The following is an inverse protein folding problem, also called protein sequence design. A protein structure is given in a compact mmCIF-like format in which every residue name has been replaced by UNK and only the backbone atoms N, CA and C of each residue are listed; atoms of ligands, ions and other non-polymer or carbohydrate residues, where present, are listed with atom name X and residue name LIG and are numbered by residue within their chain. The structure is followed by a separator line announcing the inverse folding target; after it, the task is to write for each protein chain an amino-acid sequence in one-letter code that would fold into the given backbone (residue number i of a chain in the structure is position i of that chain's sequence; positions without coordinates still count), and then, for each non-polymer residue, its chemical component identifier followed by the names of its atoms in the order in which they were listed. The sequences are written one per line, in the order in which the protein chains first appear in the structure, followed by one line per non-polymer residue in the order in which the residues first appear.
data_IF_320899098265
#
_entry.id   IF_320899098265
#
_cell.length_a   1.000
_cell.length_b   1.000
_cell.length_c   1.000
_cell.angle_alpha   90.00
_cell.angle_beta   90.00
_cell.angle_gamma   90.00
#
_symmetry.space_group_name_H-M   'P 1'
#
loop_
_entity.id
_entity.type
_entity.pdbx_description
1 polymer ?
#
# COMPACT_ATOMS: atom_id res chain seq x y z
N UNK A 1 14.43 5.45 9.62
CA UNK A 1 14.72 4.98 11.40
C UNK A 1 15.34 6.43 11.82
N UNK A 2 15.46 7.49 11.32
CA UNK A 2 15.93 9.01 11.90
C UNK A 2 14.44 9.31 12.14
N UNK A 3 13.45 9.27 11.56
CA UNK A 3 12.76 10.14 11.51
C UNK A 3 11.48 9.76 12.80
N UNK A 4 11.87 7.89 13.68
CA UNK A 4 11.15 7.61 13.97
C UNK A 4 12.06 6.96 15.37
N UNK A 5 13.24 7.01 15.76
CA UNK A 5 13.83 6.30 16.76
C UNK A 5 13.40 7.53 18.39
N UNK A 6 13.12 8.50 18.13
CA UNK A 6 12.93 9.15 19.49
C UNK A 6 11.78 9.15 19.59
N UNK A 7 10.55 8.31 18.93
CA UNK A 7 9.22 8.92 18.79
C UNK A 7 8.53 7.27 19.57
N UNK A 8 9.54 6.01 19.24
CA UNK A 8 8.86 4.23 18.97
C UNK A 8 10.33 3.32 18.99
N UNK A 9 10.04 2.43 19.83
CA UNK A 9 10.60 1.49 19.63
C UNK A 9 10.97 0.62 18.43
N UNK A 10 12.23 0.88 17.68
CA UNK A 10 12.00 0.16 16.27
C UNK A 10 12.45 -1.14 16.26
N UNK A 11 11.69 -1.87 15.39
CA UNK A 11 12.09 -3.47 15.55
C UNK A 11 11.89 -3.47 13.64
N UNK A 12 13.35 -4.27 13.53
CA UNK A 12 13.86 -4.71 12.42
C UNK A 12 13.62 -6.33 11.87
N UNK A 13 12.77 -6.60 10.93
CA UNK A 13 12.55 -7.66 10.19
C UNK A 13 13.66 -8.05 9.21
N UNK A 14 14.59 -9.33 9.65
CA UNK A 14 15.55 -9.52 8.82
C UNK A 14 15.49 -11.01 8.63
N UNK A 15 15.96 -11.51 7.45
CA UNK A 15 16.08 -13.04 6.87
C UNK A 15 17.26 -14.04 7.70
N UNK A 16 17.94 -13.00 8.53
CA UNK A 16 18.94 -13.86 9.00
C UNK A 16 20.23 -12.59 9.83
N UNK A 17 21.35 -13.47 10.06
CA UNK A 17 22.52 -12.73 10.95
C UNK A 17 23.25 -11.90 9.74
N UNK A 18 23.29 -12.25 8.39
CA UNK A 18 23.88 -11.73 7.27
C UNK A 18 22.93 -10.41 7.27
N UNK A 19 21.85 -10.32 6.93
CA UNK A 19 20.84 -9.17 6.63
C UNK A 19 21.15 -8.34 7.79
N UNK A 20 21.38 -9.23 8.69
CA UNK A 20 21.22 -7.89 10.11
C UNK A 20 22.66 -6.99 10.06
N UNK A 21 23.60 -8.20 9.84
CA UNK A 21 25.19 -6.72 9.53
C UNK A 21 24.94 -6.72 8.64
N UNK A 22 24.09 -6.32 7.21
CA UNK A 22 24.21 -5.66 6.34
C UNK A 22 23.51 -4.13 6.90
N UNK A 23 22.30 -4.53 7.33
CA UNK A 23 21.31 -3.57 8.33
C UNK A 23 21.95 -2.33 9.10
N UNK A 24 22.73 -3.22 9.72
CA UNK A 24 23.68 -2.29 10.98
C UNK A 24 24.97 -1.56 10.03
N UNK A 25 25.33 -1.99 9.08
CA UNK A 25 26.63 -1.22 8.60
C UNK A 25 25.82 -0.18 7.13
N UNK A 26 24.79 -0.68 6.85
CA UNK A 26 23.83 1.20 6.73
C UNK A 26 23.76 1.84 7.20
N UNK A 27 22.96 1.44 8.75
CA UNK A 27 22.92 2.39 9.45
C UNK A 27 23.90 3.02 9.93
N UNK A 28 25.38 2.93 10.20
CA UNK A 28 26.45 3.16 10.79
C UNK A 28 26.69 4.02 10.03
N UNK A 29 26.95 3.59 8.69
CA UNK A 29 27.52 5.06 7.31
C UNK A 29 26.34 5.89 7.29
N UNK A 30 25.32 6.08 8.17
CA UNK A 30 24.14 7.11 7.47
C UNK A 30 24.28 7.86 9.24
N UNK A 31 25.62 7.86 10.57
CA UNK A 31 25.22 8.55 11.86
C UNK A 31 23.86 7.73 12.88
N UNK A 32 23.35 6.50 11.81
CA UNK A 32 22.64 5.86 13.06
C UNK A 32 22.74 4.55 13.82
N UNK A 33 24.13 4.65 13.65
CA UNK A 33 25.16 2.93 14.22
C UNK A 33 24.28 3.37 16.33
N UNK A 34 24.32 4.45 16.52
CA UNK A 34 24.35 4.59 17.91
C UNK A 34 22.32 4.17 18.35
N UNK A 35 21.68 4.03 17.26
CA UNK A 35 19.89 3.81 17.61
C UNK A 35 19.49 2.27 18.28
N UNK A 36 19.54 2.36 19.36
CA UNK A 36 19.08 1.07 19.54
C UNK A 36 17.73 0.83 18.99
N UNK A 37 18.07 -0.45 18.43
CA UNK A 37 17.17 -1.38 17.21
C UNK A 37 17.27 -2.73 17.74
N UNK A 38 15.86 -3.31 18.09
CA UNK A 38 15.60 -4.74 18.28
C UNK A 38 15.75 -5.51 16.87
N UNK A 39 16.11 -6.24 16.69
CA UNK A 39 16.06 -7.29 15.36
C UNK A 39 15.83 -8.79 15.25
N UNK A 40 14.78 -8.88 14.54
CA UNK A 40 13.72 -10.01 14.31
C UNK A 40 14.37 -11.05 13.34
N UNK A 41 14.77 -12.48 13.57
CA UNK A 41 15.20 -12.91 12.41
C UNK A 41 13.89 -13.76 12.19
N UNK A 42 13.31 -13.41 11.23
CA UNK A 42 12.43 -14.24 10.25
C UNK A 42 12.05 -13.77 8.86
N UNK A 43 12.26 -14.78 8.17
CA UNK A 43 12.34 -14.82 6.64
C UNK A 43 11.39 -14.44 5.97
N UNK A 44 11.38 -13.26 5.84
CA UNK A 44 10.20 -12.76 5.11
C UNK A 44 10.06 -12.06 3.48
N UNK A 45 10.01 -12.69 2.60
CA UNK A 45 10.54 -12.68 1.29
C UNK A 45 9.64 -10.93 0.67
N UNK A 46 8.74 -10.48 1.40
CA UNK A 46 8.47 -8.69 1.04
C UNK A 46 9.10 -7.97 1.88
N UNK A 47 9.49 -6.61 0.79
CA UNK A 47 9.67 -5.43 1.49
C UNK A 47 8.68 -4.73 2.43
N UNK A 48 7.44 -5.33 1.90
CA UNK A 48 6.13 -4.12 2.54
C UNK A 48 5.58 -4.98 3.73
N UNK A 49 6.52 -5.10 4.55
CA UNK A 49 5.67 -6.07 6.47
C UNK A 49 4.64 -5.38 6.57
N UNK A 50 3.76 -4.74 6.07
CA UNK A 50 2.36 -3.77 6.24
C UNK A 50 1.33 -4.83 5.82
N UNK A 51 1.72 -5.78 5.16
CA UNK A 51 0.56 -6.47 4.14
C UNK A 51 0.40 -8.13 4.04
N UNK A 52 1.66 -8.83 4.89
CA UNK A 52 1.05 -10.20 5.54
C UNK A 52 0.73 -10.35 6.80
N UNK A 53 0.68 -9.37 7.73
CA UNK A 53 0.76 -9.10 9.19
C UNK A 53 -0.28 -7.57 9.55
N UNK A 54 -1.66 -8.10 9.80
CA UNK A 54 -2.61 -6.97 10.49
C UNK A 54 -2.69 -7.27 11.78
N UNK A 55 -1.72 -6.31 12.62
CA UNK A 55 -2.00 -6.45 14.22
C UNK A 55 -3.60 -5.77 14.58
N UNK A 56 -4.29 -6.48 15.95
CA UNK A 56 -5.56 -5.80 16.83
C UNK A 56 -4.93 -5.70 18.13
N UNK A 57 -5.81 -5.14 18.31
CA UNK A 57 -5.87 -4.91 20.08
C UNK A 57 -7.15 -5.09 20.55
N UNK A 58 -6.80 -6.40 22.11
CA UNK A 58 -8.19 -6.57 22.61
C UNK A 58 -8.88 -5.51 23.15
N UNK A 59 -9.85 -5.88 24.16
CA UNK A 59 -10.08 -4.99 24.89
C UNK A 59 -9.68 -4.26 26.50
N UNK A 60 -8.83 -5.29 26.80
CA UNK A 60 -7.38 -5.00 28.17
C UNK A 60 -6.53 -4.58 27.15
N UNK A 61 -6.47 -4.32 26.25
CA UNK A 61 -4.96 -4.54 25.84
C UNK A 61 -3.85 -5.26 25.00
N UNK A 62 -4.50 -6.51 25.09
CA UNK A 62 -4.09 -7.58 24.55
C UNK A 62 -3.24 -7.72 23.23
N UNK A 63 -2.75 -7.68 22.68
CA UNK A 63 -2.21 -8.26 21.03
C UNK A 63 -2.82 -9.12 20.63
N UNK A 64 -3.25 -9.03 19.35
CA UNK A 64 -3.99 -10.38 18.34
C UNK A 64 -3.27 -9.71 16.98
N UNK A 65 -3.32 -10.90 16.37
CA UNK A 65 -3.19 -10.73 14.60
C UNK A 65 -4.36 -10.85 13.87
N UNK A 66 -4.96 -10.41 12.51
CA UNK A 66 -5.67 -10.96 11.60
C UNK A 66 -5.09 -12.07 10.70
N UNK A 67 -5.17 -13.37 10.56
CA UNK A 67 -4.93 -14.30 9.24
C UNK A 67 -5.24 -13.92 7.98
N UNK A 68 -5.41 -13.44 7.70
CA UNK A 68 -5.38 -12.97 6.03
C UNK A 68 -5.16 -14.24 5.14
N UNK A 69 -5.99 -14.91 4.49
CA UNK A 69 -5.83 -15.70 3.49
C UNK A 69 -4.50 -14.78 2.55
N UNK A 70 -3.68 -15.13 2.39
CA UNK A 70 -2.08 -14.38 1.49
C UNK A 70 -2.26 -14.83 0.08
N UNK A 71 -2.70 -14.05 -0.68
CA UNK A 71 -3.22 -14.13 -2.40
C UNK A 71 -2.22 -14.08 -3.29
N UNK A 72 -0.56 -13.45 -2.66
CA UNK A 72 0.40 -12.89 -3.29
C UNK A 72 0.28 -12.06 -4.42
N UNK A 73 -0.60 -10.64 -3.71
CA UNK A 73 -1.01 -9.50 -3.90
C UNK A 73 -2.52 -9.75 -5.30
N UNK A 74 -2.88 -11.71 -5.27
CA UNK A 74 -3.04 -11.25 -6.44
C UNK A 74 -2.94 -11.66 -8.09
N UNK A 75 -1.30 -12.35 -8.14
CA UNK A 75 -0.67 -13.15 -8.72
C UNK A 75 -1.72 -13.63 -9.73
N UNK A 76 -2.00 -14.42 -9.33
CA UNK A 76 -2.97 -15.66 -9.73
C UNK A 76 -4.10 -14.77 -11.20
N UNK A 77 -4.88 -14.24 -10.46
CA UNK A 77 -5.76 -13.01 -11.31
C UNK A 77 -4.45 -11.96 -12.73
N UNK A 78 -3.29 -12.03 -12.21
CA UNK A 78 -2.60 -11.44 -13.23
C UNK A 78 -2.12 -11.66 -13.79
N UNK A 79 -1.27 -13.18 -13.49
CA UNK A 79 -1.15 -14.36 -14.90
C UNK A 79 -2.35 -14.71 -15.88
N UNK A 80 -3.23 -14.92 -14.66
CA UNK A 80 -4.90 -15.34 -16.01
C UNK A 80 -5.02 -14.37 -17.20
N UNK A 81 -5.09 -13.23 -16.63
CA UNK A 81 -4.87 -11.47 -17.94
C UNK A 81 -3.83 -11.77 -18.48
N UNK A 82 -2.82 -12.53 -18.91
CA UNK A 82 -1.58 -12.75 -19.58
C UNK A 82 -1.70 -13.85 -20.63
N UNK A 83 -1.60 -14.62 -19.60
CA UNK A 83 -1.90 -16.12 -20.35
C UNK A 83 -3.36 -16.82 -20.76
N UNK A 84 -3.39 -17.17 -21.89
CA UNK A 84 -4.72 -17.48 -22.19
C UNK A 84 -4.90 -18.96 -21.74
N UNK A 85 -3.33 -19.89 -21.83
CA UNK A 85 -3.46 -21.05 -21.05
C UNK A 85 -3.22 -21.29 -19.91
N UNK A 86 -4.27 -22.06 -19.25
CA UNK A 86 -4.81 -22.29 -17.53
C UNK A 86 -3.48 -22.57 -17.22
N UNK A 87 -2.50 -23.92 -17.88
CA UNK A 87 -1.05 -24.60 -17.56
C UNK A 87 -0.61 -22.99 -17.25
N UNK A 88 0.06 -22.40 -18.14
CA UNK A 88 0.94 -21.90 -18.05
C UNK A 88 0.25 -20.68 -16.91
N UNK A 89 -0.67 -19.95 -17.06
CA UNK A 89 -0.92 -19.07 -15.91
C UNK A 89 -1.02 -19.76 -14.26
N UNK A 90 -1.38 -20.90 -14.68
CA UNK A 90 -0.92 -21.31 -12.58
C UNK A 90 0.66 -21.66 -12.55
N UNK A 91 1.33 -22.08 -13.30
CA UNK A 91 2.68 -22.23 -13.57
C UNK A 91 3.42 -20.97 -13.04
N UNK A 92 3.17 -19.74 -13.82
CA UNK A 92 3.41 -18.38 -13.54
C UNK A 92 2.86 -17.94 -12.06
N UNK A 93 1.53 -18.37 -11.74
CA UNK A 93 0.95 -17.98 -10.18
C UNK A 93 2.35 -18.12 -8.80
N UNK A 94 2.74 -19.89 -9.17
CA UNK A 94 3.14 -20.64 -8.43
C UNK A 94 4.50 -20.11 -8.26
N UNK A 95 5.48 -19.31 -9.04
CA UNK A 95 6.39 -18.62 -9.20
C UNK A 95 6.52 -17.79 -8.38
N UNK A 96 5.14 -17.04 -7.82
CA UNK A 96 5.43 -15.69 -7.34
C UNK A 96 5.64 -15.96 -5.68
N UNK A 97 6.37 -15.59 -4.87
CA UNK A 97 7.18 -15.80 -3.42
C UNK A 97 7.39 -14.35 -2.97
N UNK A 98 6.30 -13.50 -3.12
CA UNK A 98 6.13 -11.79 -1.91
C UNK A 98 6.26 -11.72 -0.75
N UNK A 99 5.81 -12.93 -0.07
CA UNK A 99 5.44 -13.46 1.33
C UNK A 99 5.38 -14.79 1.53
N UNK A 100 5.83 -15.44 2.41
CA UNK A 100 5.35 -16.99 3.09
C UNK A 100 3.80 -16.93 3.72
N UNK A 101 2.61 -17.38 3.49
CA UNK A 101 1.69 -17.90 3.31
C UNK A 101 1.07 -18.00 5.18
N UNK A 102 2.13 -18.43 5.88
CA UNK A 102 1.89 -18.43 6.80
C UNK A 102 2.72 -17.52 8.36
N UNK A 103 3.42 -16.69 7.53
CA UNK A 103 4.03 -15.18 8.49
C UNK A 103 3.32 -14.66 9.54
N UNK A 104 2.05 -14.50 9.49
CA UNK A 104 1.17 -13.91 10.70
C UNK A 104 0.84 -14.81 11.18
N UNK A 105 0.72 -15.89 11.10
CA UNK A 105 0.55 -17.33 12.17
C UNK A 105 2.27 -17.51 12.98
N UNK A 106 2.94 -17.54 12.34
CA UNK A 106 4.76 -17.49 13.03
C UNK A 106 4.63 -16.07 13.48
N UNK A 107 4.36 -15.24 12.59
CA UNK A 107 4.73 -13.73 13.94
C UNK A 107 3.79 -13.70 15.45
N UNK A 108 2.25 -14.06 14.94
CA UNK A 108 2.04 -14.34 16.51
C UNK A 108 2.10 -14.95 17.11
N UNK A 109 2.54 -16.56 17.06
CA UNK A 109 3.77 -17.60 17.59
C UNK A 109 4.57 -16.77 18.44
N UNK A 110 5.38 -16.49 18.08
CA UNK A 110 6.89 -15.22 18.74
C UNK A 110 6.20 -14.15 19.46
N UNK A 111 5.24 -13.31 19.26
CA UNK A 111 5.02 -12.10 19.78
C UNK A 111 3.68 -12.90 21.20
N UNK A 112 3.46 -14.05 21.06
CA UNK A 112 2.18 -14.35 22.49
C UNK A 112 0.94 -13.86 21.87
N UNK A 113 0.80 -13.55 20.72
CA UNK A 113 -0.29 -12.59 20.19
C UNK A 113 -1.64 -13.99 19.75
N UNK A 114 -2.79 -13.47 20.01
CA UNK A 114 -4.06 -14.36 19.22
C UNK A 114 -4.04 -13.96 18.26
N UNK A 115 -4.35 -15.06 17.82
CA UNK A 115 -4.88 -15.17 16.12
C UNK A 115 -5.86 -15.51 15.90
N UNK A 116 -6.59 -14.33 15.42
CA UNK A 116 -7.99 -14.05 14.07
C UNK A 116 -8.15 -14.87 13.16
N UNK A 117 -8.76 -15.80 13.00
CA UNK A 117 -8.82 -16.21 11.41
C UNK A 117 -9.77 -15.77 10.29
N UNK A 118 -9.04 -15.45 8.98
CA UNK A 118 -10.23 -14.83 7.86
C UNK A 118 -10.45 -15.41 6.99
N UNK A 119 -11.77 -15.62 6.32
CA UNK A 119 -12.00 -16.62 5.27
C UNK A 119 -11.63 -15.99 4.33
N UNK A 120 -11.37 -14.31 4.04
CA UNK A 120 -11.18 -13.97 2.96
C UNK A 120 -9.07 -13.22 2.68
N UNK A 121 -9.06 -13.23 1.64
CA UNK A 121 -7.89 -12.60 1.35
C UNK A 121 -7.92 -11.20 1.12
N UNK A 122 -6.85 -10.90 1.90
CA UNK A 122 -6.53 -9.55 2.05
C UNK A 122 -5.25 -9.00 2.56
N UNK A 123 -4.70 -8.48 2.33
CA UNK A 123 -3.65 -7.75 2.69
C UNK A 123 -3.81 -6.54 3.47
N UNK A 124 -2.99 -6.08 4.84
CA UNK A 124 -2.85 -5.01 5.75
C UNK A 124 -3.11 -3.52 5.43
N UNK A 125 -2.42 -3.27 4.05
CA UNK A 125 -2.69 -1.99 2.90
C UNK A 125 -4.05 -1.72 2.49
N UNK A 126 -4.63 -3.04 2.34
CA UNK A 126 -6.12 -3.06 1.54
C UNK A 126 -7.26 -2.90 1.62
N UNK A 127 -7.42 -2.01 3.65
CA UNK A 127 -8.33 -1.76 4.03
C UNK A 127 -7.49 -0.83 5.29
N UNK A 128 -8.60 0.27 5.23
CA UNK A 128 -8.39 1.47 6.46
C UNK A 128 -9.72 1.50 7.43
N UNK A 129 -9.10 1.79 8.89
CA UNK A 129 -10.37 1.53 9.65
C UNK A 129 -9.66 2.68 11.07
N UNK A 130 -11.29 2.89 11.12
CA UNK A 130 -11.26 4.00 12.34
C UNK A 130 -11.43 3.91 13.25
N UNK A 131 -10.77 2.18 13.82
CA UNK A 131 -10.80 2.06 15.55
C UNK A 131 -11.75 1.96 16.14
N UNK A 132 -12.73 2.56 15.62
CA UNK A 132 -14.20 2.87 16.37
C UNK A 132 -15.29 1.44 15.31
N UNK A 133 -14.92 0.81 14.69
CA UNK A 133 -16.03 -0.66 14.12
C UNK A 133 -16.14 -0.35 12.21
N UNK A 134 -15.72 1.35 11.60
CA UNK A 134 -15.65 1.16 10.42
C UNK A 134 -14.59 0.98 9.80
N UNK A 135 -14.73 0.19 8.56
CA UNK A 135 -13.59 -0.27 7.62
C UNK A 135 -14.11 0.28 6.33
N UNK A 136 -12.86 1.11 5.76
CA UNK A 136 -13.01 1.50 4.32
C UNK A 136 -12.48 0.19 2.98
N UNK A 137 -13.29 -0.13 2.54
CA UNK A 137 -12.92 -1.35 1.64
C UNK A 137 -12.37 -0.69 -0.12
N UNK A 138 -11.78 -1.28 -0.77
CA UNK A 138 -11.65 -1.09 -2.02
C UNK A 138 -12.47 -2.20 -2.72
N UNK A 139 -13.44 -1.93 -3.44
CA UNK A 139 -14.65 -2.84 -4.14
C UNK A 139 -13.70 -3.78 -4.95
N UNK A 140 -13.24 -3.13 -5.76
CA UNK A 140 -12.08 -4.15 -6.66
C UNK A 140 -11.17 -4.71 -6.20
N UNK A 141 -10.12 -4.40 -5.63
CA UNK A 141 -9.22 -5.07 -4.49
C UNK A 141 -9.85 -6.43 -4.25
N UNK A 142 -10.51 -6.18 -3.31
CA UNK A 142 -11.31 -7.45 -2.60
C UNK A 142 -11.51 -8.38 -3.79
N UNK A 143 -12.34 -8.01 -4.52
CA UNK A 143 -12.82 -8.73 -5.71
C UNK A 143 -12.02 -9.67 -6.57
N UNK A 144 -10.52 -8.84 -6.76
CA UNK A 144 -9.11 -9.53 -7.52
C UNK A 144 -8.37 -10.36 -6.43
N UNK A 145 -8.42 -10.04 -5.21
CA UNK A 145 -8.16 -11.11 -4.15
C UNK A 145 -8.92 -12.54 -4.10
N UNK A 146 -10.53 -12.40 -4.29
CA UNK A 146 -11.34 -13.30 -3.87
C UNK A 146 -12.07 -13.51 -4.95
N UNK A 147 -11.40 -14.14 -5.75
CA UNK A 147 -12.29 -14.49 -7.03
C UNK A 147 -12.73 -15.52 -7.18
N UNK A 148 -14.47 -15.60 -7.73
CA UNK A 148 -15.47 -16.07 -7.09
C UNK A 148 -16.46 -15.80 -5.97
N UNK A 149 -16.06 -15.17 -5.31
CA UNK A 149 -16.97 -14.05 -3.99
C UNK A 149 -17.55 -13.25 -4.51
N UNK A 150 -18.57 -13.09 -4.15
CA UNK A 150 -19.88 -12.22 -4.26
C UNK A 150 -19.39 -11.39 -3.13
N UNK A 151 -19.85 -9.91 -3.63
CA UNK A 151 -19.67 -8.92 -2.48
C UNK A 151 -20.38 -9.14 -1.10
N UNK A 152 -21.57 -9.59 -1.09
CA UNK A 152 -22.16 -10.42 0.24
C UNK A 152 -21.49 -10.89 1.03
N UNK A 153 -20.80 -12.28 0.28
CA UNK A 153 -19.51 -12.41 0.80
C UNK A 153 -18.36 -11.81 1.60
N UNK A 154 -17.68 -11.20 0.71
CA UNK A 154 -16.83 -10.33 1.39
C UNK A 154 -17.27 -9.11 2.42
N UNK A 155 -18.43 -8.80 2.54
CA UNK A 155 -18.70 -7.84 3.29
C UNK A 155 -19.01 -8.83 4.74
N UNK A 156 -19.56 -9.82 4.94
CA UNK A 156 -19.45 -10.90 6.16
C UNK A 156 -18.31 -11.35 6.78
N UNK A 157 -16.97 -11.17 5.70
CA UNK A 157 -15.78 -11.54 6.20
C UNK A 157 -15.20 -10.62 6.74
N UNK A 158 -14.97 -9.31 6.10
CA UNK A 158 -14.78 -7.85 7.01
C UNK A 158 -15.29 -7.67 8.26
N UNK A 159 -16.95 -8.32 8.46
CA UNK A 159 -18.11 -7.92 9.54
C UNK A 159 -17.39 -9.05 10.71
N UNK A 160 -16.60 -10.09 10.27
CA UNK A 160 -16.35 -10.90 11.18
C UNK A 160 -14.68 -10.51 11.74
N UNK A 161 -14.36 -9.80 11.02
CA UNK A 161 -13.22 -9.20 12.05
C UNK A 161 -13.47 -8.31 13.24
N UNK A 162 -12.62 -8.56 13.68
CA UNK A 162 -12.56 -7.79 15.25
C UNK A 162 -13.24 -6.71 15.67
N UNK A 163 -14.39 -6.63 16.34
CA UNK A 163 -14.36 -5.21 16.39
C UNK A 163 -14.92 -4.07 15.16
N UNK A 164 -15.25 -4.69 13.85
CA UNK A 164 -15.53 -4.10 12.76
C UNK A 164 -17.02 -4.31 12.86
N UNK A 165 -18.32 -3.51 12.59
CA UNK A 165 -19.56 -3.25 12.81
C UNK A 165 -19.91 -2.34 11.53
N UNK A 166 -18.96 -1.96 10.96
CA UNK A 166 -19.65 -1.40 9.34
C UNK A 166 -18.41 -1.75 8.22
N UNK A 167 -19.41 -1.53 7.25
CA UNK A 167 -18.05 -1.70 5.77
C UNK A 167 -18.98 -0.40 4.91
N UNK A 168 -17.59 0.26 4.42
CA UNK A 168 -17.91 1.19 3.27
C UNK A 168 -17.39 1.28 2.44
N UNK A 169 -17.54 0.79 1.19
CA UNK A 169 -17.27 -0.15 -0.19
C UNK A 169 -16.51 0.96 -1.21
N UNK A 170 -15.85 1.80 -1.11
CA UNK A 170 -15.09 2.40 -2.48
C UNK A 170 -14.75 1.84 -3.47
N UNK A 171 -15.31 2.53 -4.56
CA UNK A 171 -15.27 2.03 -6.04
C UNK A 171 -14.08 1.77 -6.77
N UNK A 172 -12.70 2.19 -6.30
CA UNK A 172 -11.50 2.06 -7.00
C UNK A 172 -10.39 2.82 -6.24
N UNK A 173 -8.94 2.36 -6.53
CA UNK A 173 -7.67 3.16 -5.82
C UNK A 173 -7.16 3.87 -6.63
N UNK A 174 -6.02 4.22 -6.71
CA UNK A 174 -5.59 4.99 -7.93
C UNK A 174 -5.17 4.56 -8.92
N UNK A 175 -5.33 5.29 -10.30
CA UNK A 175 -4.49 4.95 -11.77
C UNK A 175 -3.08 4.29 -11.26
N UNK A 176 -2.18 5.08 -10.30
CA UNK A 176 -1.36 4.47 -10.21
C UNK A 176 -0.74 3.54 -9.68
N UNK A 177 -2.10 2.69 -9.17
CA UNK A 177 -1.64 1.30 -8.24
C UNK A 177 -2.83 0.46 -9.31
N UNK A 178 -1.84 -0.01 -10.74
CA UNK A 178 -2.74 -0.88 -11.34
C UNK A 178 -2.17 -2.67 -10.12
N UNK A 179 -3.16 -3.38 -10.96
CA UNK A 179 -2.68 -5.22 -10.34
C UNK A 179 -1.20 -5.19 -10.69
N UNK A 180 -0.08 -5.25 -9.62
CA UNK A 180 1.25 -5.30 -9.88
C UNK A 180 1.71 -4.75 -11.73
N UNK A 181 2.61 -5.09 -12.69
CA UNK A 181 3.01 -4.45 -13.45
C UNK A 181 1.79 -4.20 -14.66
N UNK A 182 1.43 -3.07 -14.78
CA UNK A 182 0.65 -3.01 -15.74
C UNK A 182 0.29 -1.98 -16.42
N UNK A 183 -0.69 -1.48 -17.53
CA UNK A 183 -0.69 -0.59 -18.20
C UNK A 183 -2.44 0.12 -17.78
N UNK A 184 -1.49 1.48 -17.24
CA UNK A 184 -2.55 2.74 -17.14
C UNK A 184 -3.38 3.58 -17.96
N UNK A 185 -3.06 3.79 -18.67
CA UNK A 185 -3.58 3.93 -20.20
C UNK A 185 -2.64 4.57 -21.35
N UNK A 186 -2.90 4.11 -22.66
CA UNK A 186 -1.83 4.55 -23.59
C UNK A 186 -0.34 3.52 -23.35
N UNK A 187 0.25 4.52 -23.32
CA UNK A 187 2.04 3.84 -22.81
C UNK A 187 2.45 4.46 -21.34
N UNK A 188 1.48 4.50 -20.60
CA UNK A 188 1.80 4.89 -19.10
C UNK A 188 1.31 3.34 -18.55
N UNK A 189 2.72 3.18 -17.61
CA UNK A 189 2.30 1.99 -17.03
C UNK A 189 2.38 2.32 -15.37
N UNK A 190 2.51 1.61 -14.54
CA UNK A 190 3.05 1.21 -13.29
C UNK A 190 2.67 0.18 -12.70
N UNK A 191 3.77 -0.04 -11.43
CA UNK A 191 3.73 -1.17 -10.62
C UNK A 191 3.37 -1.03 -9.12
N UNK A 192 2.27 -1.76 -9.31
CA UNK A 192 1.26 -1.84 -7.66
C UNK A 192 0.80 -2.68 -7.31
N UNK A 193 0.15 -2.65 -5.96
CA UNK A 193 -0.63 -3.48 -5.37
C UNK A 193 -2.43 -3.72 -5.68
N UNK A 194 -2.28 -3.32 -6.69
CA UNK A 194 -4.16 -3.17 -7.42
C UNK A 194 -5.22 -2.56 -6.76
N UNK A 195 -4.47 -0.96 -6.06
CA UNK A 195 -5.72 -0.04 -5.53
C UNK A 195 -6.09 -0.29 -4.16
N UNK A 196 -4.66 -0.38 -3.06
CA UNK A 196 -4.56 -0.49 -1.66
C UNK A 196 -4.85 0.56 -1.43
N UNK A 197 -6.13 0.37 -0.02
CA UNK A 197 -6.93 1.82 0.95
C UNK A 197 -5.58 2.54 1.11
N UNK A 198 -4.62 2.20 1.75
CA UNK A 198 -3.68 3.24 2.34
C UNK A 198 -2.74 4.40 1.43
N UNK A 199 -2.84 3.75 -0.02
CA UNK A 199 -2.32 4.95 -0.95
C UNK A 199 -3.40 5.86 -1.26
N UNK A 200 -4.98 5.86 -1.11
CA UNK A 200 -5.51 6.74 -1.53
C UNK A 200 -6.77 7.24 -0.68
N UNK A 201 -7.09 6.63 0.63
CA UNK A 201 -7.79 7.12 1.78
C UNK A 201 -7.32 6.54 3.23
N UNK A 202 -7.19 7.20 3.85
CA UNK A 202 -6.73 7.29 5.38
C UNK A 202 -7.93 8.02 6.51
N UNK A 203 -8.02 7.27 7.69
CA UNK A 203 -8.32 7.88 9.14
C UNK A 203 -7.38 9.32 9.60
N UNK A 204 -7.88 10.33 10.12
CA UNK A 204 -6.95 11.08 10.76
C UNK A 204 -7.41 10.83 12.17
N UNK A 205 -8.63 10.97 12.50
CA UNK A 205 -9.49 10.56 13.42
C UNK A 205 -11.04 9.81 13.48
N UNK A 206 -11.46 9.41 14.14
CA UNK A 206 -12.63 8.47 14.25
C UNK A 206 -13.78 8.90 13.20
N UNK A 207 -13.84 10.11 12.63
CA UNK A 207 -15.03 10.52 11.34
C UNK A 207 -14.05 11.46 10.53
N UNK A 208 -13.11 11.66 10.27
CA UNK A 208 -12.51 12.90 9.47
C UNK A 208 -11.71 11.72 8.42
N UNK A 209 -11.98 11.86 6.65
CA UNK A 209 -11.12 10.67 6.18
C UNK A 209 -10.12 11.91 5.30
N UNK A 210 -8.73 11.14 5.02
CA UNK A 210 -8.07 12.29 4.17
C UNK A 210 -7.85 10.83 3.04
N UNK A 211 -8.59 12.22 1.65
CA UNK A 211 -8.66 11.51 0.54
C UNK A 211 -7.94 11.82 -0.44
N UNK A 212 -6.63 11.11 -1.05
CA UNK A 212 -6.18 11.50 -2.21
C UNK A 212 -7.11 12.33 -3.27
N UNK A 213 -6.05 13.87 -4.14
CA UNK A 213 -6.64 14.74 -4.83
C UNK A 213 -5.82 15.01 -5.28
N UNK A 214 -5.32 14.69 -6.96
CA UNK A 214 -4.59 15.65 -8.47
C UNK A 214 -4.80 17.17 -8.18
N UNK A 215 -4.26 17.49 -8.32
CA UNK A 215 -4.02 19.67 -8.51
C UNK A 215 -4.68 19.44 -9.79
N UNK A 216 -5.61 20.58 -9.88
CA UNK A 216 -6.37 20.82 -10.94
C UNK A 216 -5.88 21.00 -12.30
N UNK A 217 -4.42 21.84 -12.46
CA UNK A 217 -2.88 21.95 -13.23
C UNK A 217 -2.80 20.29 -13.66
N UNK A 218 -2.23 19.52 -12.91
CA UNK A 218 -2.28 18.25 -13.56
C UNK A 218 -3.04 17.41 -14.18
N UNK A 219 -4.45 17.93 -13.86
CA UNK A 219 -6.17 17.07 -13.89
C UNK A 219 -5.89 17.61 -15.78
N UNK A 220 -5.70 18.74 -15.91
CA UNK A 220 -5.68 19.42 -17.11
C UNK A 220 -4.47 18.72 -18.14
N UNK A 221 -3.07 18.60 -17.91
CA UNK A 221 -2.13 18.36 -18.81
C UNK A 221 -1.85 16.64 -18.11
N UNK A 222 -2.16 15.88 -17.44
CA UNK A 222 -1.82 14.70 -16.99
C UNK A 222 -2.64 13.78 -17.33
N UNK A 223 -2.50 12.26 -18.28
CA UNK A 223 -3.93 11.65 -18.34
C UNK A 223 -3.97 10.56 -17.23
N UNK A 224 -2.81 10.34 -16.36
CA UNK A 224 -2.82 9.81 -15.36
C UNK A 224 -3.87 10.04 -14.01
N UNK A 225 -3.33 11.43 -13.89
CA UNK A 225 -3.60 12.39 -12.84
C UNK A 225 -5.24 12.71 -13.22
N UNK A 226 -6.12 12.86 -14.55
CA UNK A 226 -7.34 12.66 -14.83
C UNK A 226 -8.00 11.38 -14.30
N UNK A 227 -7.03 10.18 -14.73
CA UNK A 227 -7.92 8.88 -14.29
C UNK A 227 -8.52 8.86 -12.92
N UNK A 228 -7.10 9.55 -12.23
CA UNK A 228 -7.41 9.49 -10.64
C UNK A 228 -8.03 9.95 -9.92
N UNK A 229 -8.34 11.54 -10.64
CA UNK A 229 -9.28 12.80 -10.17
C UNK A 229 -10.73 12.02 -10.29
N UNK A 230 -11.04 11.13 -11.52
CA UNK A 230 -12.11 10.27 -11.83
C UNK A 230 -12.77 9.56 -10.52
N UNK A 231 -11.47 8.55 -10.29
CA UNK A 231 -11.66 7.84 -9.56
C UNK A 231 -12.30 8.29 -7.92
N UNK A 232 -11.48 8.98 -7.50
CA UNK A 232 -11.41 10.18 -6.33
C UNK A 232 -12.64 11.05 -6.08
N UNK A 233 -13.81 11.24 -7.05
CA UNK A 233 -14.40 11.87 -7.21
C UNK A 233 -15.77 10.67 -6.71
N UNK A 234 -15.51 9.92 -7.77
CA UNK A 234 -16.32 8.97 -7.60
C UNK A 234 -16.36 8.15 -5.89
N UNK A 235 -15.54 8.23 -5.11
CA UNK A 235 -15.20 7.40 -4.02
C UNK A 235 -15.56 8.71 -2.87
N UNK A 236 -15.31 10.17 -3.12
CA UNK A 236 -15.66 11.30 -2.68
C UNK A 236 -17.45 11.34 -2.22
N UNK A 237 -17.98 11.08 -3.85
CA UNK A 237 -19.30 11.33 -3.32
C UNK A 237 -19.72 9.89 -2.87
N UNK A 238 -19.33 8.85 -2.22
CA UNK A 238 -19.49 8.04 -1.67
C UNK A 238 -19.51 8.36 0.20
N UNK A 239 -18.38 8.79 0.38
CA UNK A 239 -17.88 9.13 1.51
C UNK A 239 -18.85 10.53 2.41
N UNK A 240 -19.55 11.35 1.58
CA UNK A 240 -20.26 12.30 1.49
C UNK A 240 -21.18 11.42 2.27
N UNK A 241 -22.01 10.74 1.11
CA UNK A 241 -23.21 10.22 1.83
C UNK A 241 -23.47 9.13 2.62
N UNK A 242 -22.46 8.75 3.24
CA UNK A 242 -22.14 7.67 4.25
C UNK A 242 -21.62 7.93 5.32
N UNK A 243 -22.43 7.45 6.63
CA UNK A 243 -22.34 7.67 7.83
C UNK A 243 -21.24 6.47 8.35
N UNK A 244 -20.58 6.73 9.65
CA UNK A 244 -20.23 5.98 10.57
C UNK A 244 -20.83 5.09 10.78
N UNK A 245 -20.48 4.06 11.69
CA UNK A 245 -20.82 2.33 12.68
C UNK A 245 -21.76 3.29 13.74
N UNK A 246 -21.76 4.59 13.87
CA UNK A 246 -22.83 5.10 15.04
C UNK A 246 -23.92 5.97 14.33
N UNK A 247 -23.91 6.20 12.95
CA UNK A 247 -25.07 6.98 12.37
C UNK A 247 -24.52 8.34 12.00
N UNK A 248 -23.23 8.69 12.27
CA UNK A 248 -22.74 10.15 12.22
C UNK A 248 -22.01 10.76 10.79
N UNK A 249 -22.45 11.68 10.11
CA UNK A 249 -21.55 11.53 8.80
C UNK A 249 -19.96 12.11 9.02
N UNK A 250 -19.48 11.61 8.27
CA UNK A 250 -17.89 11.47 7.55
C UNK A 250 -17.26 12.98 7.04
N UNK A 251 -16.36 13.02 7.44
CA UNK A 251 -15.68 14.47 7.19
C UNK A 251 -14.28 13.81 6.07
N UNK A 252 -14.61 13.94 5.13
CA UNK A 252 -13.75 13.69 3.81
C UNK A 252 -13.20 15.48 3.48
N UNK A 253 -11.67 15.02 3.52
CA UNK A 253 -10.48 16.35 3.41
C UNK A 253 -9.77 16.02 2.14
N UNK A 254 -9.60 16.41 0.97
CA UNK A 254 -8.76 16.25 -0.20
C UNK A 254 -7.29 16.68 0.14
N UNK A 255 -6.63 15.84 0.15
CA UNK A 255 -5.31 15.92 0.03
C UNK A 255 -4.58 16.14 -1.19
N UNK A 256 -4.05 17.35 -1.98
CA UNK A 256 -3.59 17.46 -3.13
C UNK A 256 -1.94 16.30 -3.12
N UNK A 257 -2.27 15.85 -3.96
CA UNK A 257 -1.38 14.83 -4.59
C UNK A 257 -0.19 15.53 -4.68
N UNK A 258 1.23 14.54 -4.80
CA UNK A 258 2.49 15.06 -5.35
C UNK A 258 2.18 15.30 -7.29
N UNK A 259 2.98 16.45 -7.81
CA UNK A 259 3.36 16.18 -9.32
C UNK A 259 3.20 14.55 -9.72
N UNK A 260 2.83 14.37 -10.50
CA UNK A 260 3.09 13.14 -11.36
C UNK A 260 5.05 12.60 -11.19
N UNK A 261 5.24 11.80 -10.67
CA UNK A 261 6.38 11.32 -10.82
C UNK A 261 6.88 10.35 -11.50
N UNK A 262 7.51 10.36 -12.61
CA UNK A 262 7.62 9.37 -14.11
C UNK A 262 9.05 9.44 -14.34
N UNK A 263 9.31 8.22 -15.38
CA UNK A 263 10.51 7.97 -16.13
C UNK A 263 10.06 7.28 -17.07
N UNK A 264 11.24 7.49 -18.25
CA UNK A 264 10.95 6.37 -19.59
C UNK A 264 11.65 5.45 -18.99
N UNK A 265 10.95 4.00 -19.35
CA UNK A 265 11.60 2.70 -19.51
C UNK A 265 11.41 2.03 -20.80
N UNK A 266 12.50 0.95 -21.29
CA UNK A 266 12.33 -0.05 -22.38
C UNK A 266 12.10 -0.97 -22.13
N UNK A 267 11.46 -1.52 -23.00
CA UNK A 267 10.81 -2.99 -22.93
C UNK A 267 12.23 -4.16 -22.98
N UNK A 268 12.30 -5.06 -22.36
CA UNK A 268 13.13 -5.64 -22.74
C UNK A 268 12.55 -6.91 -22.57
N UNK A 269 13.46 -8.30 -23.35
CA UNK A 269 13.10 -9.62 -23.13
C UNK A 269 13.23 -10.29 -21.58
N UNK A 270 12.45 -11.37 -21.44
CA UNK A 270 11.95 -11.98 -20.04
C UNK A 270 13.79 -12.73 -19.56
N UNK A 271 14.37 -13.11 -20.93
CA UNK A 271 15.88 -13.41 -20.50
C UNK A 271 16.77 -12.78 -20.03
N UNK A 272 16.21 -11.31 -20.35
CA UNK A 272 17.09 -10.11 -20.12
C UNK A 272 17.03 -9.76 -18.53
N UNK A 273 14.78 -9.91 -18.47
CA UNK A 273 14.47 -9.39 -17.24
C UNK A 273 14.68 -10.62 -16.08
N UNK A 274 15.09 -11.56 -16.38
CA UNK A 274 15.16 -13.00 -15.88
C UNK A 274 15.02 -13.28 -14.24
N UNK A 275 14.82 -11.80 -13.40
CA UNK A 275 15.12 -11.83 -12.14
C UNK A 275 13.68 -10.60 -11.66
N UNK A 276 12.84 -11.30 -10.88
CA UNK A 276 11.40 -10.44 -10.55
C UNK A 276 12.45 -9.54 -9.30
N UNK A 277 13.03 -9.41 -9.07
CA UNK A 277 14.10 -8.11 -8.67
C UNK A 277 14.64 -7.80 -9.51
N UNK A 278 14.90 -7.55 -10.77
CA UNK A 278 14.93 -6.79 -11.65
C UNK A 278 13.86 -5.52 -12.02
N UNK A 279 14.12 -4.80 -11.54
CA UNK A 279 13.40 -3.66 -12.03
C UNK A 279 13.31 -3.58 -13.08
N UNK A 280 13.68 -4.16 -14.49
CA UNK A 280 13.40 -3.93 -15.78
C UNK A 280 11.84 -4.34 -16.24
N UNK A 281 11.60 -3.69 -17.11
CA UNK A 281 9.88 -3.76 -17.53
C UNK A 281 10.40 -5.00 -18.78
N UNK A 282 9.77 -5.48 -19.01
CA UNK A 282 9.24 -6.87 -20.23
C UNK A 282 8.28 -6.86 -20.65
N UNK A 283 7.95 -7.18 -22.40
CA UNK A 283 7.19 -7.54 -22.84
C UNK A 283 5.97 -8.31 -22.10
N UNK A 284 6.50 -9.52 -21.67
CA UNK A 284 5.52 -10.51 -21.26
C UNK A 284 4.90 -10.09 -19.72
N UNK A 285 5.17 -8.69 -19.45
CA UNK A 285 4.32 -8.17 -18.15
C UNK A 285 3.02 -8.03 -18.52
N UNK A 286 2.77 -7.93 -20.28
CA UNK A 286 1.62 -7.22 -20.74
C UNK A 286 1.12 -8.40 -21.34
N UNK A 287 -0.80 -8.02 -21.50
CA UNK A 287 -1.15 -9.63 -22.13
C UNK A 287 -1.43 -8.90 -23.52
N UNK A 288 -0.73 -10.02 -24.52
CA UNK A 288 -0.93 -10.43 -25.93
C UNK A 288 -1.34 -9.25 -26.84
N UNK A 289 -2.76 -9.26 -26.12
CA UNK A 289 -3.87 -8.13 -26.89
C UNK A 289 -3.22 -6.88 -26.93
N UNK A 290 -2.06 -6.38 -26.20
CA UNK A 290 -1.53 -5.11 -26.23
C UNK A 290 -0.77 -4.77 -27.45
N UNK A 291 -0.07 -5.82 -27.49
CA UNK A 291 0.38 -5.99 -28.68
C UNK A 291 2.41 -5.49 -28.27
N UNK A 292 2.40 -4.66 -27.32
CA UNK A 292 3.65 -4.50 -26.68
C UNK A 292 5.23 -5.29 -27.78
N UNK A 293 5.98 -4.56 -27.80
CA UNK A 293 7.07 -4.53 -28.58
C UNK A 293 8.69 -4.33 -27.86
N UNK A 294 9.81 -5.45 -28.29
CA UNK A 294 10.80 -5.36 -27.75
C UNK A 294 11.51 -4.08 -27.81
N UNK A 295 12.24 -3.28 -26.94
CA UNK A 295 12.86 -1.77 -27.22
C UNK A 295 11.85 -0.95 -27.05
N UNK A 296 10.33 -1.56 -27.06
CA UNK A 296 9.51 0.08 -27.23
C UNK A 296 9.84 0.84 -25.68
N UNK A 297 9.63 2.14 -25.81
CA UNK A 297 9.60 3.05 -25.01
C UNK A 297 7.98 2.95 -23.95
N UNK A 298 8.37 3.07 -22.51
CA UNK A 298 6.80 3.30 -22.43
C UNK A 298 7.31 4.67 -21.38
N UNK A 299 6.51 5.00 -20.32
CA UNK A 299 6.17 5.93 -19.28
C UNK A 299 5.89 5.42 -18.20
N UNK A 300 6.50 4.96 -17.19
CA UNK A 300 6.68 4.62 -15.67
C UNK A 300 6.17 5.20 -14.83
N UNK A 301 5.08 5.13 -14.18
CA UNK A 301 4.60 6.30 -13.40
C UNK A 301 4.97 5.57 -12.15
N UNK A 302 5.32 6.51 -11.28
CA UNK A 302 5.97 5.85 -8.87
C UNK A 302 4.77 6.00 -8.71
N UNK A 303 4.27 4.93 -7.85
CA UNK A 303 3.12 5.33 -6.86
C UNK A 303 3.18 6.20 -5.98
N UNK A 304 3.19 7.57 -6.19
CA UNK A 304 3.30 8.69 -5.25
C UNK A 304 2.32 9.10 -4.73
N UNK A 305 2.19 9.19 -2.93
CA UNK A 305 1.12 9.53 -2.71
C UNK A 305 1.42 10.14 -1.45
N UNK A 306 0.72 11.47 -0.75
CA UNK A 306 0.86 11.60 0.63
C UNK A 306 0.21 10.88 1.84
N UNK A 307 -0.98 9.88 0.86
CA UNK A 307 -1.61 9.22 2.02
C UNK A 307 -0.89 8.28 2.32
N UNK A 308 0.14 7.70 2.14
CA UNK A 308 1.04 6.36 2.67
C UNK A 308 2.01 6.91 3.48
N UNK A 309 1.16 7.41 4.55
CA UNK A 309 2.14 8.23 5.86
C UNK A 309 1.91 7.31 7.36
N UNK A 310 3.02 7.33 7.80
CA UNK A 310 3.14 6.61 8.97
C UNK A 310 2.46 7.59 10.46
N UNK A 311 1.83 6.94 11.07
CA UNK A 311 1.30 7.27 12.64
C UNK A 311 1.87 6.97 13.81
N UNK A 312 2.44 7.43 14.64
CA UNK A 312 3.36 6.50 15.41
C UNK A 312 3.61 7.57 16.89
N UNK A 313 2.78 7.35 17.92
CA UNK A 313 2.38 8.15 19.23
C UNK A 313 2.99 9.51 18.62
N UNK A 314 3.80 10.67 18.82
CA UNK A 314 3.65 11.94 19.14
C UNK A 314 4.41 12.42 17.27
N UNK A 315 3.98 11.21 16.65
CA UNK A 315 4.70 11.58 15.32
C UNK A 315 4.11 11.03 14.01
N UNK A 316 3.74 11.88 12.95
CA UNK A 316 3.89 11.44 11.83
C UNK A 316 4.69 11.93 10.60
N UNK A 317 4.88 10.97 10.34
CA UNK A 317 6.25 10.62 9.04
C UNK A 317 5.46 10.47 7.14
N UNK A 318 5.37 11.60 6.70
CA UNK A 318 4.97 12.06 5.71
C UNK A 318 6.16 11.89 4.54
N UNK A 319 5.87 11.17 3.10
CA UNK A 319 6.41 11.62 1.81
C UNK A 319 7.25 12.70 1.90
N UNK A 320 7.95 12.93 1.14
CA UNK A 320 8.53 14.65 0.91
C UNK A 320 8.93 14.09 -0.92
N UNK A 321 7.94 15.19 -1.91
CA UNK A 321 8.31 14.83 -3.05
C UNK A 321 8.75 15.89 -4.07
N UNK A 322 9.45 17.00 -2.84
CA UNK A 322 10.15 18.34 -3.68
C UNK A 322 11.33 18.22 -4.92
N UNK A 323 12.21 17.35 -4.28
CA UNK A 323 13.06 16.71 -5.16
C UNK A 323 12.68 16.40 -6.22
N UNK A 324 11.69 15.72 -6.38
CA UNK A 324 10.68 15.28 -7.94
C UNK A 324 9.36 16.19 -8.61
N UNK A 325 9.72 17.01 -8.16
CA UNK A 325 8.93 18.53 -9.23
C UNK A 325 8.00 18.56 -9.21
N UNK A 326 7.34 18.05 -7.17
CA UNK A 326 5.85 19.05 -6.72
C UNK A 326 7.08 20.29 -6.32
N UNK A 327 5.61 21.38 -6.47
CA UNK A 327 5.99 22.80 -5.93
C UNK A 327 6.33 22.62 -4.50
N UNK A 328 6.34 23.57 -4.15
CA UNK A 328 7.19 24.04 -3.02
C UNK A 328 5.92 24.53 -1.58
N UNK A 329 4.76 25.06 -2.68
CA UNK A 329 3.70 25.71 -2.72
C UNK A 329 2.68 24.55 -1.81
N UNK A 330 2.74 23.88 -2.90
CA UNK A 330 1.65 22.49 -2.76
C UNK A 330 2.53 21.39 -1.61
N UNK A 331 3.34 21.35 -1.40
CA UNK A 331 4.08 20.08 -0.30
C UNK A 331 3.58 21.61 0.86
N UNK A 332 3.68 22.98 0.77
CA UNK A 332 3.01 23.56 1.90
C UNK A 332 2.03 23.65 2.56
N UNK A 333 0.85 23.18 1.75
CA UNK A 333 -0.45 23.03 1.60
C UNK A 333 -1.06 22.19 2.32
N UNK A 334 -0.24 20.58 1.79
CA UNK A 334 -0.08 19.17 2.40
C UNK A 334 0.08 19.10 4.17
N UNK A 335 1.25 20.03 4.23
CA UNK A 335 1.90 20.15 5.13
C UNK A 335 0.82 20.78 6.19
N UNK A 336 0.31 21.82 6.07
CA UNK A 336 -0.57 22.66 6.80
C UNK A 336 -2.07 22.03 7.72
N UNK A 337 -2.24 20.82 6.37
CA UNK A 337 -3.29 19.69 6.05
C UNK A 337 -3.02 19.06 7.32
N UNK A 338 -2.07 18.60 7.47
CA UNK A 338 -1.81 17.58 8.35
C UNK A 338 -1.14 18.00 9.57
N UNK A 339 -0.87 19.04 9.51
CA UNK A 339 -0.73 19.78 11.14
C UNK A 339 -1.92 19.87 11.78
N UNK A 340 -3.05 20.54 11.09
CA UNK A 340 -4.19 20.49 11.74
C UNK A 340 -4.92 19.28 11.95
N UNK A 341 -4.87 17.86 10.98
CA UNK A 341 -5.37 17.13 11.02
C UNK A 341 -4.59 15.95 12.39
N UNK A 342 -3.56 16.50 12.74
CA UNK A 342 -2.54 16.05 13.30
C UNK A 342 -2.21 16.98 14.75
N UNK A 343 -3.41 17.50 15.54
CA UNK A 343 -2.90 19.04 16.05
C UNK A 343 -1.14 18.58 17.22
N UNK A 344 -1.32 17.19 17.21
CA UNK A 344 -0.57 17.20 18.84
C UNK A 344 0.42 15.85 18.22
N UNK A 345 0.69 16.16 17.23
CA UNK A 345 2.09 15.10 16.47
C UNK A 345 3.05 15.65 15.28
N UNK A 346 4.50 16.15 15.83
CA UNK A 346 5.00 16.20 14.91
C UNK A 346 4.38 15.97 13.52
N UNK A 347 5.14 16.53 12.67
CA UNK A 347 5.13 16.02 10.83
C UNK A 347 7.15 16.00 10.54
N UNK A 348 7.09 15.05 10.41
CA UNK A 348 8.44 14.67 10.02
C UNK A 348 8.10 14.34 8.18
N UNK A 349 9.16 14.87 7.07
CA UNK A 349 9.27 14.91 5.86
C UNK A 349 10.32 13.79 5.76
N UNK A 350 10.35 12.52 4.78
CA UNK A 350 10.63 11.54 4.46
C UNK A 350 10.93 11.36 3.26
N UNK A 351 12.27 11.12 2.56
CA UNK A 351 12.01 10.53 1.04
C UNK A 351 11.94 9.30 0.76
N UNK A 352 10.97 8.79 0.09
CA UNK A 352 9.79 7.90 -0.02
C UNK A 352 10.06 7.09 -1.54
N UNK A 353 10.68 7.52 -2.61
CA UNK A 353 10.64 7.44 -4.04
C UNK A 353 11.14 5.88 -4.39
N UNK A 354 12.34 5.89 -3.55
CA UNK A 354 12.76 4.58 -3.71
C UNK A 354 11.20 3.01 -3.83
N UNK A 355 10.54 3.27 -2.85
CA UNK A 355 9.75 2.34 -2.51
C UNK A 355 8.44 2.70 -3.56
N UNK A 356 8.03 4.20 -3.60
CA UNK A 356 7.32 4.15 -4.78
C UNK A 356 7.34 3.44 -5.98
N UNK A 357 8.57 3.32 -6.33
CA UNK A 357 8.96 2.90 -7.78
C UNK A 357 8.83 1.19 -8.06
N UNK A 358 8.49 0.63 -6.42
CA UNK A 358 8.05 -1.01 -6.22
C UNK A 358 7.02 -1.13 -5.89
N UNK A 359 6.17 -0.15 -5.91
CA UNK A 359 4.58 0.10 -5.93
C UNK A 359 4.09 -0.13 -4.27
N UNK A 360 4.97 1.10 -3.33
CA UNK A 360 4.23 0.84 -2.49
C UNK A 360 5.16 2.33 -1.64
N UNK A 361 4.83 2.36 -0.69
CA UNK A 361 5.39 3.95 0.24
C UNK A 361 6.11 3.54 1.79
N UNK A 362 5.85 4.26 2.63
CA UNK A 362 6.13 4.47 3.93
C UNK A 362 5.73 3.86 5.25
N UNK A 363 4.18 3.64 4.77
CA UNK A 363 3.03 3.18 5.45
C UNK A 363 3.27 1.48 5.17
N UNK A 364 3.52 0.76 3.69
CA UNK A 364 3.74 -0.44 3.38
C UNK A 364 5.03 -1.15 3.91
N UNK A 365 5.94 -0.33 4.36
CA UNK A 365 7.23 -0.39 4.59
C UNK A 365 7.10 -0.77 6.36
N UNK A 366 6.15 -0.20 6.88
CA UNK A 366 6.13 -0.27 8.17
C UNK A 366 5.05 -0.88 8.86
N UNK A 367 5.11 -1.41 10.00
CA UNK A 367 3.58 -2.09 10.59
C UNK A 367 3.67 -1.49 12.01
N UNK A 368 2.93 -1.05 13.13
CA UNK A 368 2.30 -0.68 13.81
C UNK A 368 1.88 -1.80 14.63
N UNK A 369 3.14 -2.09 15.65
CA UNK A 369 2.40 -2.96 16.58
C UNK A 369 2.14 -2.47 18.02
N UNK A 370 0.56 -2.34 18.73
CA UNK A 370 0.34 -1.68 19.40
C UNK A 370 1.10 -2.06 21.16
#
# INVERSE_FOLDING_TARGET
VAALRDHVRLRFLVADERAEAAARQLLAARGLGATALDFVHEPLASFFVRDPAVFTRGPAGEPGLIDFRWSQYGVAAWCARRHADRRVAAECAANADYAREDFDAAFARRLGARLHPSRIALEGGGFETNGRGLVLANAELLASRNPGLERRALERGLLALPGIRKVIWLPGGLAEDPLLRATITGDFVAWGAGGHTDEFVRFADARTVLLAWPDDADVASHPVSRLTRQRMARNLAVLQRERDADGRPLVALKVPMPRPVQRFVYLASTSDAADERSRAWSVEHFPPRERRQLGQRLTEMAMASYLNFVVANDVVVLPDYRAYGTPPERQQRVLRLFERAFPRRQIRLVDAITANWVGGGLHCATLNQP
#
